data_IF_421306927287
#
_entry.id   IF_421306927287
#
_cell.length_a   1.000
_cell.length_b   1.000
_cell.length_c   1.000
_cell.angle_alpha   90.00
_cell.angle_beta   90.00
_cell.angle_gamma   90.00
#
_symmetry.space_group_name_H-M   'P 1'
#
loop_
_entity.id
_entity.type
_entity.pdbx_description
1 polymer ?
#
# COMPACT_ATOMS: atom_id res chain seq x y z
N UNK A 1 51.54 -77.09 -48.91
CA UNK A 1 51.49 -77.95 -47.57
C UNK A 1 51.95 -76.35 -46.37
N UNK A 2 51.03 -75.98 -45.57
CA UNK A 2 50.77 -75.38 -44.39
C UNK A 2 51.53 -74.05 -44.42
N UNK A 3 50.64 -73.03 -44.03
CA UNK A 3 51.17 -72.05 -43.16
C UNK A 3 50.69 -72.49 -41.78
N UNK A 4 50.25 -71.47 -40.49
CA UNK A 4 50.64 -70.26 -40.52
C UNK A 4 51.57 -69.96 -39.24
N UNK A 5 51.66 -68.53 -38.93
CA UNK A 5 51.51 -67.92 -37.76
C UNK A 5 52.17 -66.54 -37.48
N UNK A 6 50.92 -65.74 -36.56
CA UNK A 6 50.83 -64.31 -36.11
C UNK A 6 52.04 -63.60 -34.77
N UNK A 7 52.18 -62.96 -35.59
CA UNK A 7 52.58 -61.36 -34.63
C UNK A 7 52.67 -61.27 -33.10
N UNK A 8 53.39 -60.30 -32.50
CA UNK A 8 52.73 -59.34 -31.95
C UNK A 8 54.13 -58.06 -31.66
N UNK A 9 53.47 -56.85 -31.66
CA UNK A 9 53.92 -55.70 -32.00
C UNK A 9 54.56 -55.20 -30.57
N UNK A 10 55.79 -54.34 -30.63
CA UNK A 10 56.56 -53.38 -29.80
C UNK A 10 55.75 -51.90 -29.93
N UNK A 11 55.95 -50.70 -28.24
CA UNK A 11 55.02 -50.04 -28.99
C UNK A 11 56.00 -48.34 -28.64
N UNK A 12 55.41 -47.42 -29.31
CA UNK A 12 55.25 -45.56 -28.98
C UNK A 12 56.74 -45.03 -28.67
N UNK A 13 56.48 -43.95 -28.78
CA UNK A 13 55.71 -42.67 -28.52
C UNK A 13 54.74 -42.01 -29.44
N UNK A 14 53.44 -41.99 -29.44
CA UNK A 14 52.71 -40.58 -29.80
C UNK A 14 53.09 -39.30 -29.78
N UNK A 15 53.06 -38.13 -30.65
CA UNK A 15 53.29 -36.85 -30.60
C UNK A 15 51.79 -36.30 -30.46
N UNK A 16 50.80 -36.01 -29.56
CA UNK A 16 49.74 -35.61 -30.12
C UNK A 16 50.36 -34.16 -30.28
N UNK A 17 49.42 -33.53 -30.76
CA UNK A 17 49.44 -32.16 -31.34
C UNK A 17 49.33 -31.19 -29.70
N UNK A 18 50.06 -30.41 -29.46
CA UNK A 18 49.82 -29.16 -28.29
C UNK A 18 48.87 -28.68 -28.95
N UNK A 19 47.71 -28.15 -28.01
CA UNK A 19 46.46 -27.20 -28.03
C UNK A 19 47.16 -26.12 -27.88
N UNK A 20 47.03 -24.78 -28.61
CA UNK A 20 47.43 -23.48 -28.08
C UNK A 20 46.39 -23.15 -26.97
N UNK A 21 46.65 -22.55 -25.94
CA UNK A 21 45.82 -21.85 -24.71
C UNK A 21 45.39 -20.81 -25.21
N UNK A 22 43.91 -21.05 -25.29
CA UNK A 22 43.02 -20.26 -25.44
C UNK A 22 43.56 -18.70 -24.95
N UNK A 23 44.12 -17.90 -25.20
CA UNK A 23 43.88 -16.15 -24.74
C UNK A 23 42.36 -15.87 -24.28
N UNK A 24 42.70 -15.83 -23.26
CA UNK A 24 41.10 -15.21 -22.32
C UNK A 24 41.06 -13.92 -22.93
N UNK A 25 39.69 -13.61 -23.41
CA UNK A 25 39.57 -12.28 -24.01
C UNK A 25 39.25 -11.06 -22.47
N UNK A 26 39.69 -10.02 -22.31
CA UNK A 26 39.80 -9.10 -21.91
C UNK A 26 38.55 -8.85 -21.74
N UNK A 27 37.85 -8.53 -20.34
CA UNK A 27 36.50 -8.93 -20.01
C UNK A 27 35.44 -7.42 -20.46
N UNK A 28 36.06 -6.56 -21.29
CA UNK A 28 35.76 -5.31 -21.78
C UNK A 28 34.98 -5.51 -23.14
N UNK A 29 36.37 -6.46 -23.89
CA UNK A 29 36.09 -6.97 -25.51
C UNK A 29 34.78 -7.69 -25.44
N UNK A 30 34.61 -8.91 -24.43
CA UNK A 30 33.81 -9.70 -24.28
C UNK A 30 32.33 -9.02 -24.09
N UNK A 31 32.56 -8.22 -22.81
CA UNK A 31 30.86 -7.75 -23.14
C UNK A 31 30.66 -6.46 -24.14
N UNK A 32 31.54 -5.94 -24.65
CA UNK A 32 31.18 -5.20 -25.99
C UNK A 32 30.65 -5.62 -27.03
N UNK A 33 31.21 -6.97 -27.39
CA UNK A 33 31.04 -8.18 -28.49
C UNK A 33 29.36 -8.46 -27.94
N UNK A 34 29.54 -8.92 -26.84
CA UNK A 34 28.06 -9.33 -26.33
C UNK A 34 26.63 -8.56 -26.64
N UNK A 35 27.03 -7.09 -26.19
CA UNK A 35 26.42 -5.75 -26.15
C UNK A 35 26.14 -5.61 -27.77
N UNK A 36 26.85 -5.56 -28.70
CA UNK A 36 26.70 -5.72 -30.51
C UNK A 36 25.82 -6.93 -30.68
N UNK A 37 26.18 -8.25 -30.00
CA UNK A 37 25.11 -9.41 -29.99
C UNK A 37 23.85 -9.03 -29.91
N UNK A 38 23.23 -8.25 -28.41
CA UNK A 38 22.02 -8.33 -28.09
C UNK A 38 21.15 -7.13 -28.39
N UNK A 39 21.99 -5.61 -29.14
CA UNK A 39 21.63 -5.10 -30.21
C UNK A 39 21.21 -5.96 -31.69
N UNK A 40 21.84 -6.54 -32.20
CA UNK A 40 21.00 -7.58 -33.06
C UNK A 40 20.11 -8.10 -32.81
N UNK A 41 20.02 -8.86 -32.07
CA UNK A 41 19.10 -9.96 -31.44
C UNK A 41 17.50 -8.91 -31.14
N UNK A 42 18.11 -7.55 -30.03
CA UNK A 42 16.98 -6.81 -30.16
C UNK A 42 16.10 -6.09 -31.40
N UNK A 43 17.02 -5.38 -32.70
CA UNK A 43 16.25 -5.33 -34.09
C UNK A 43 15.71 -6.24 -34.62
N UNK A 44 16.37 -7.59 -34.44
CA UNK A 44 15.34 -8.75 -35.34
C UNK A 44 14.44 -9.17 -34.10
N UNK A 45 14.31 -9.10 -33.07
CA UNK A 45 13.15 -9.29 -32.27
C UNK A 45 11.88 -8.24 -32.56
N UNK A 46 12.20 -6.78 -32.77
CA UNK A 46 11.62 -5.49 -32.91
C UNK A 46 10.82 -5.59 -34.50
N UNK A 47 11.67 -6.46 -35.37
CA UNK A 47 11.51 -6.58 -36.77
C UNK A 47 10.41 -7.98 -36.77
N UNK A 48 10.42 -9.33 -36.15
CA UNK A 48 9.39 -9.76 -35.49
C UNK A 48 8.33 -9.48 -35.08
N UNK A 49 8.32 -8.69 -34.16
CA UNK A 49 7.50 -7.92 -33.35
C UNK A 49 6.58 -7.60 -34.29
N UNK A 50 6.93 -6.22 -35.17
CA UNK A 50 6.11 -5.71 -36.42
C UNK A 50 5.42 -6.59 -37.33
N UNK A 51 6.35 -7.73 -37.90
CA UNK A 51 5.55 -9.28 -38.54
C UNK A 51 4.67 -10.00 -38.32
N UNK A 52 4.51 -10.09 -36.55
CA UNK A 52 3.68 -10.73 -36.21
C UNK A 52 2.40 -9.56 -35.94
N UNK A 53 2.49 -8.99 -35.70
CA UNK A 53 1.75 -7.34 -35.58
C UNK A 53 0.96 -7.26 -37.04
N UNK A 54 1.59 -7.46 -38.10
CA UNK A 54 0.93 -6.91 -39.31
C UNK A 54 0.33 -8.48 -39.81
N UNK A 55 0.46 -9.54 -39.50
CA UNK A 55 0.11 -10.90 -39.43
C UNK A 55 -1.22 -10.71 -38.34
N UNK A 56 -1.40 -10.52 -37.20
CA UNK A 56 -2.60 -10.35 -36.36
C UNK A 56 -3.20 -9.44 -36.84
N UNK A 57 -3.10 -8.07 -37.35
CA UNK A 57 -3.69 -7.35 -38.23
C UNK A 57 -4.57 -7.79 -39.52
N UNK A 58 -3.77 -8.82 -39.72
CA UNK A 58 -4.62 -9.48 -41.15
C UNK A 58 -5.33 -10.29 -41.04
N UNK A 59 -4.97 -11.38 -39.78
CA UNK A 59 -5.65 -12.13 -39.59
C UNK A 59 -6.91 -12.20 -38.73
N UNK A 60 -7.19 -10.51 -37.65
CA UNK A 60 -8.37 -9.94 -37.67
C UNK A 60 -9.38 -9.40 -38.74
N UNK A 61 -8.80 -9.07 -39.85
CA UNK A 61 -9.50 -8.59 -40.60
C UNK A 61 -9.96 -10.43 -41.70
N UNK A 62 -9.39 -11.38 -41.65
CA UNK A 62 -10.47 -12.25 -41.64
C UNK A 62 -10.79 -13.02 -40.83
N UNK A 63 -11.14 -13.21 -39.75
CA UNK A 63 -11.97 -13.90 -38.52
C UNK A 63 -13.23 -13.43 -38.72
N UNK A 64 -14.39 -13.90 -39.11
CA UNK A 64 -15.55 -14.12 -38.79
C UNK A 64 -15.71 -13.00 -37.55
N UNK A 65 -16.65 -12.30 -37.72
CA UNK A 65 -16.69 -10.84 -36.80
C UNK A 65 -17.66 -11.57 -35.42
N UNK A 66 -18.83 -12.35 -35.31
CA UNK A 66 -19.35 -12.65 -34.42
C UNK A 66 -18.52 -13.48 -33.23
N UNK A 67 -17.49 -14.47 -33.75
CA UNK A 67 -16.88 -15.07 -32.44
C UNK A 67 -15.91 -14.14 -31.85
N UNK A 68 -15.10 -13.38 -32.55
CA UNK A 68 -14.28 -12.24 -32.28
C UNK A 68 -14.90 -11.40 -31.43
N UNK A 69 -15.70 -11.07 -31.57
CA UNK A 69 -16.22 -9.76 -31.28
C UNK A 69 -16.65 -10.18 -29.73
N UNK A 70 -16.97 -11.19 -29.35
CA UNK A 70 -17.70 -11.59 -27.47
C UNK A 70 -16.42 -11.67 -27.11
N UNK A 71 -15.35 -12.53 -27.39
CA UNK A 71 -14.01 -12.54 -26.76
C UNK A 71 -12.92 -11.25 -26.94
N UNK A 72 -13.21 -10.31 -27.87
CA UNK A 72 -12.50 -8.92 -27.32
C UNK A 72 -13.41 -8.05 -26.66
N UNK A 73 -14.55 -8.42 -26.73
CA UNK A 73 -15.44 -7.08 -26.10
C UNK A 73 -15.18 -7.78 -24.06
N UNK A 74 -14.95 -9.27 -23.82
CA UNK A 74 -14.86 -9.91 -22.60
C UNK A 74 -13.44 -9.52 -22.01
N UNK A 75 -12.45 -9.13 -23.47
CA UNK A 75 -11.01 -8.56 -22.92
C UNK A 75 -11.44 -7.25 -22.59
N UNK A 76 -12.16 -6.31 -23.04
CA UNK A 76 -11.92 -4.73 -23.20
C UNK A 76 -12.56 -4.61 -21.52
N UNK A 77 -13.99 -5.23 -21.42
CA UNK A 77 -14.05 -5.44 -20.05
C UNK A 77 -13.43 -5.81 -19.14
N UNK A 78 -12.64 -6.29 -19.35
CA UNK A 78 -11.79 -7.00 -18.04
C UNK A 78 -10.33 -6.26 -17.84
N UNK A 79 -10.17 -5.57 -19.32
CA UNK A 79 -9.09 -4.79 -19.02
C UNK A 79 -9.64 -3.10 -18.34
N UNK A 80 -10.47 -2.94 -18.81
CA UNK A 80 -11.10 -1.62 -18.25
C UNK A 80 -11.60 -1.52 -16.65
N UNK A 81 -12.10 -2.81 -16.42
CA UNK A 81 -12.14 -3.28 -15.23
C UNK A 81 -10.36 -3.03 -14.33
N UNK A 82 -9.83 -3.61 -14.92
CA UNK A 82 -8.53 -3.91 -14.11
C UNK A 82 -7.70 -2.28 -13.98
N UNK A 83 -8.06 -1.57 -15.19
CA UNK A 83 -7.63 -0.19 -15.02
C UNK A 83 -8.41 0.46 -14.26
N UNK A 84 -9.40 0.43 -13.81
CA UNK A 84 -10.78 1.17 -13.14
C UNK A 84 -10.15 0.83 -12.03
N UNK A 85 -9.82 0.01 -11.55
CA UNK A 85 -9.63 -0.66 -9.83
C UNK A 85 -8.21 -0.51 -9.81
N UNK A 86 -7.42 0.21 -10.51
CA UNK A 86 -6.09 0.72 -10.72
C UNK A 86 -6.29 2.31 -10.20
N UNK A 87 -6.53 2.59 -10.98
CA UNK A 87 -7.15 4.17 -10.76
C UNK A 87 -8.04 4.56 -9.30
N UNK A 88 -8.55 3.58 -9.20
CA UNK A 88 -9.19 3.80 -7.82
C UNK A 88 -8.58 3.68 -6.73
N UNK A 89 -7.46 2.72 -7.21
CA UNK A 89 -6.47 2.38 -5.85
C UNK A 89 -5.75 3.66 -5.56
N UNK A 90 -5.14 4.27 -7.04
CA UNK A 90 -4.25 5.37 -6.91
C UNK A 90 -5.00 6.61 -6.69
N UNK A 91 -6.42 6.69 -6.64
CA UNK A 91 -7.16 7.42 -5.49
C UNK A 91 -6.99 7.98 -4.79
N UNK A 92 -7.59 7.05 -4.01
CA UNK A 92 -7.73 6.28 -2.68
C UNK A 92 -6.25 6.74 -1.98
N UNK A 93 -4.93 6.20 -2.74
CA UNK A 93 -3.70 6.23 -1.97
C UNK A 93 -3.49 7.70 -2.02
N UNK A 94 -3.48 8.63 -2.70
CA UNK A 94 -3.12 9.78 -3.42
C UNK A 94 -4.26 10.61 -1.91
N UNK A 95 -5.25 10.73 -1.74
CA UNK A 95 -6.41 11.09 -0.90
C UNK A 95 -5.60 10.87 0.50
N UNK A 96 -5.05 9.64 0.78
CA UNK A 96 -5.00 8.92 2.41
C UNK A 96 -3.52 9.78 2.62
N UNK A 97 -2.81 10.34 1.21
CA UNK A 97 -1.77 10.72 1.37
C UNK A 97 -1.25 12.10 1.67
N UNK A 98 -2.31 12.71 1.25
CA UNK A 98 -3.02 14.41 1.22
C UNK A 98 -3.60 14.73 2.65
N UNK A 99 -4.46 13.84 3.08
CA UNK A 99 -4.93 13.66 4.16
C UNK A 99 -3.63 13.64 5.57
N UNK A 100 -3.16 12.45 5.05
CA UNK A 100 -1.83 12.69 6.14
C UNK A 100 -0.80 13.59 5.92
N UNK A 101 -0.49 13.93 4.89
CA UNK A 101 0.26 15.54 5.16
C UNK A 101 0.02 16.79 5.44
N UNK A 102 -1.49 16.72 5.80
CA UNK A 102 -2.20 18.34 6.38
C UNK A 102 -2.29 17.51 8.18
N UNK A 103 -2.22 16.49 8.59
CA UNK A 103 -2.42 15.81 9.62
C UNK A 103 -1.12 15.85 10.53
N UNK A 104 -0.29 15.66 9.71
CA UNK A 104 0.72 15.80 9.91
C UNK A 104 1.97 17.13 10.11
N UNK A 105 1.42 17.63 9.62
CA UNK A 105 1.46 19.71 9.82
C UNK A 105 0.59 20.00 10.81
N UNK A 106 -0.37 19.31 11.50
CA UNK A 106 -1.07 20.15 12.23
C UNK A 106 -0.46 19.56 13.56
N UNK A 107 -0.54 18.24 13.86
CA UNK A 107 0.50 17.53 15.48
C UNK A 107 0.70 18.74 16.02
N UNK A 108 1.87 19.34 15.89
CA UNK A 108 3.18 19.64 17.16
C UNK A 108 1.74 21.13 17.48
N UNK A 109 1.34 21.83 16.87
CA UNK A 109 0.38 22.71 17.21
C UNK A 109 -0.83 22.35 17.90
N UNK A 110 -1.31 21.42 17.32
CA UNK A 110 -2.71 20.97 18.33
C UNK A 110 -2.20 20.03 19.55
N UNK A 111 -0.93 19.45 19.69
CA UNK A 111 -0.84 19.10 20.88
C UNK A 111 -0.29 19.93 21.95
N UNK A 112 0.35 20.98 21.29
CA UNK A 112 1.03 22.01 22.10
C UNK A 112 -0.33 22.57 22.56
N UNK A 113 -1.32 23.21 21.54
CA UNK A 113 -2.83 23.87 21.73
C UNK A 113 -3.52 22.71 23.25
N UNK A 114 -3.60 21.89 23.20
CA UNK A 114 -4.11 20.28 23.61
C UNK A 114 -3.39 20.71 24.92
N UNK A 115 -2.47 20.24 25.39
CA UNK A 115 -1.43 20.60 26.81
C UNK A 115 -2.04 22.06 27.46
N UNK A 116 -1.72 23.39 26.40
CA UNK A 116 -1.44 24.54 27.32
C UNK A 116 -3.17 24.62 27.71
N UNK A 117 -4.01 24.24 26.96
CA UNK A 117 -5.76 24.12 27.13
C UNK A 117 -5.82 23.22 28.51
N UNK A 118 -5.56 22.04 28.68
CA UNK A 118 -5.51 20.84 29.74
C UNK A 118 -5.32 21.77 30.95
N UNK A 119 -4.23 22.23 31.49
CA UNK A 119 -3.18 23.43 31.79
C UNK A 119 -4.05 24.56 32.40
N UNK A 120 -4.86 25.17 31.54
CA UNK A 120 -5.55 26.32 31.96
C UNK A 120 -6.96 25.84 32.57
N UNK A 121 -7.40 25.11 32.32
CA UNK A 121 -8.68 24.28 32.35
C UNK A 121 -8.33 23.81 33.68
N UNK A 122 -7.39 23.10 33.78
CA UNK A 122 -7.49 22.38 35.43
C UNK A 122 -7.16 23.66 36.61
N UNK A 123 -6.18 24.51 36.44
CA UNK A 123 -5.40 25.64 37.34
C UNK A 123 -6.07 25.58 38.48
N UNK A 124 -7.76 25.46 38.35
CA UNK A 124 -8.73 26.05 39.58
C UNK A 124 -9.33 24.95 40.13
N UNK A 125 -8.96 23.59 39.35
CA UNK A 125 -9.39 22.28 39.78
C UNK A 125 -9.04 21.78 40.63
N UNK A 126 -9.66 20.85 41.50
CA UNK A 126 -9.09 19.92 42.40
C UNK A 126 -8.68 18.30 41.11
N UNK A 127 -7.32 18.32 40.83
CA UNK A 127 -7.18 16.83 40.25
C UNK A 127 -8.16 15.68 40.75
N UNK A 128 -8.25 15.76 41.94
CA UNK A 128 -8.77 14.21 42.42
C UNK A 128 -10.61 14.49 42.56
N UNK A 129 -11.04 15.25 42.54
CA UNK A 129 -12.53 15.03 42.59
C UNK A 129 -12.67 15.29 40.99
N UNK A 130 -14.02 14.39 40.88
CA UNK A 130 -14.91 14.70 39.27
C UNK A 130 -15.62 15.71 38.78
N UNK A 131 -15.54 16.11 38.08
CA UNK A 131 -15.30 16.86 37.08
C UNK A 131 -16.34 17.00 35.69
N UNK A 132 -17.16 17.21 35.22
CA UNK A 132 -17.51 17.43 33.92
C UNK A 132 -18.64 18.64 33.39
N UNK A 133 -17.74 19.04 32.20
CA UNK A 133 -18.48 20.32 31.68
C UNK A 133 -18.78 20.08 29.75
N UNK A 134 -20.14 20.08 29.58
CA UNK A 134 -20.18 20.78 28.39
C UNK A 134 -21.05 21.68 28.11
N UNK A 135 -20.56 22.00 26.28
CA UNK A 135 -20.91 23.06 25.73
C UNK A 135 -21.30 23.23 24.74
N UNK A 136 -22.38 23.84 24.13
CA UNK A 136 -22.43 23.92 22.50
C UNK A 136 -22.68 25.16 22.36
N UNK A 137 -22.33 25.69 21.12
CA UNK A 137 -22.22 26.87 20.38
C UNK A 137 -21.99 26.49 19.08
N UNK A 138 -23.09 27.89 17.99
CA UNK A 138 -22.72 27.91 16.51
C UNK A 138 -21.10 28.77 16.07
N UNK A 139 -20.46 28.32 15.92
CA UNK A 139 -19.06 28.74 14.94
C UNK A 139 -19.77 30.27 13.81
N UNK A 140 -18.31 30.98 14.03
CA UNK A 140 -18.19 31.83 13.12
C UNK A 140 -19.05 31.28 11.56
N UNK A 141 -18.94 30.40 11.16
CA UNK A 141 -18.93 29.80 9.61
C UNK A 141 -20.45 29.36 9.97
N UNK A 142 -20.87 29.48 10.97
CA UNK A 142 -22.32 29.07 11.45
C UNK A 142 -22.28 27.13 11.17
N UNK A 143 -21.09 26.15 11.76
CA UNK A 143 -21.03 24.95 12.40
C UNK A 143 -22.10 24.92 13.68
N UNK A 144 -22.33 23.98 13.74
CA UNK A 144 -22.84 23.44 15.31
C UNK A 144 -21.49 22.61 15.58
N UNK A 145 -20.70 23.53 16.92
CA UNK A 145 -20.14 22.76 17.31
C UNK A 145 -20.25 22.31 18.99
N UNK A 146 -19.89 21.79 19.91
CA UNK A 146 -19.97 21.18 21.12
C UNK A 146 -18.88 20.47 21.14
N UNK A 147 -18.36 21.03 22.57
CA UNK A 147 -16.69 20.55 23.56
C UNK A 147 -17.13 20.34 24.91
N UNK A 148 -16.45 19.06 25.26
CA UNK A 148 -16.74 18.27 26.48
C UNK A 148 -15.25 18.29 27.16
N UNK A 149 -15.56 18.48 28.59
CA UNK A 149 -13.72 18.54 29.11
C UNK A 149 -14.97 17.20 30.45
N UNK A 150 -14.17 16.53 30.91
CA UNK A 150 -14.24 15.88 32.03
C UNK A 150 -13.04 15.19 32.53
N UNK A 151 -13.25 14.99 33.96
CA UNK A 151 -12.10 14.74 34.53
C UNK A 151 -12.82 13.58 35.23
N UNK A 152 -12.00 12.08 35.25
CA UNK A 152 -12.38 10.84 36.11
C UNK A 152 -11.34 10.25 36.54
N UNK A 153 -11.35 11.03 38.02
CA UNK A 153 -10.03 10.24 38.86
C UNK A 153 -10.30 8.33 39.03
N UNK A 154 -9.31 8.01 38.97
CA UNK A 154 -9.41 6.94 38.98
C UNK A 154 -8.09 6.26 40.91
N UNK A 155 -8.75 5.75 41.19
CA UNK A 155 -8.18 4.93 42.49
C UNK A 155 -7.04 3.61 42.14
N UNK A 156 -5.71 3.84 42.64
CA UNK A 156 -5.22 2.52 42.42
C UNK A 156 -4.96 1.90 40.95
N UNK A 157 -4.86 2.90 40.03
CA UNK A 157 -5.23 2.56 38.27
C UNK A 157 -3.87 3.43 38.09
N UNK A 158 -2.57 2.23 37.07
CA UNK A 158 -1.99 3.23 36.63
C UNK A 158 -2.16 4.51 35.50
N UNK A 159 -1.67 5.33 35.03
CA UNK A 159 -1.90 6.12 34.10
C UNK A 159 -1.99 5.10 32.83
N UNK A 160 -0.98 4.71 32.74
CA UNK A 160 -0.50 3.32 31.12
C UNK A 160 -1.55 2.34 31.54
N UNK A 161 -2.12 1.88 32.21
CA UNK A 161 -3.99 1.16 31.68
C UNK A 161 -4.74 2.61 31.92
N UNK A 162 -4.49 3.22 32.15
CA UNK A 162 -5.98 4.25 31.57
C UNK A 162 -5.45 4.74 30.32
N UNK A 163 -4.03 4.98 29.90
CA UNK A 163 -4.18 5.09 28.90
C UNK A 163 -4.46 4.13 27.58
N UNK A 164 -3.61 2.92 27.91
CA UNK A 164 -3.97 2.02 26.96
C UNK A 164 -5.58 1.77 26.79
N UNK A 165 -6.26 1.52 27.55
CA UNK A 165 -7.50 1.82 28.12
C UNK A 165 -8.26 2.36 26.37
N UNK A 166 -8.24 3.74 26.67
CA UNK A 166 -8.81 4.84 25.78
C UNK A 166 -7.93 4.87 24.41
N UNK A 167 -6.94 4.19 24.13
CA UNK A 167 -6.25 4.07 23.18
C UNK A 167 -6.94 2.88 22.53
N UNK A 168 -7.06 2.00 23.03
CA UNK A 168 -8.21 1.01 22.55
C UNK A 168 -9.34 1.13 22.18
N UNK A 169 -9.80 1.93 23.36
CA UNK A 169 -11.49 2.53 22.71
C UNK A 169 -11.50 3.34 21.61
N UNK A 170 -10.48 4.29 21.50
CA UNK A 170 -10.46 4.97 19.95
C UNK A 170 -10.09 4.04 19.06
N UNK A 171 -9.34 3.13 18.96
CA UNK A 171 -9.02 2.39 17.90
C UNK A 171 -10.13 1.62 17.32
N UNK A 172 -11.41 1.16 18.53
CA UNK A 172 -11.93 0.26 18.09
C UNK A 172 -13.69 0.81 18.05
N UNK A 173 -13.88 2.26 18.05
CA UNK A 173 -15.28 3.24 18.24
C UNK A 173 -16.25 2.43 17.44
N UNK A 174 -15.64 2.09 16.28
CA UNK A 174 -16.86 1.52 15.54
C UNK A 174 -17.65 0.04 15.79
N UNK A 175 -17.00 -0.15 17.12
CA UNK A 175 -17.82 -1.35 17.82
C UNK A 175 -19.13 -0.78 18.91
N UNK A 176 -17.78 0.05 19.28
CA UNK A 176 -19.26 1.08 20.34
C UNK A 176 -20.31 2.11 19.34
N UNK A 177 -20.11 2.58 18.97
CA UNK A 177 -20.50 2.96 17.97
C UNK A 177 -21.91 2.56 17.51
N UNK A 178 -21.23 1.29 16.62
CA UNK A 178 -22.54 0.27 16.09
C UNK A 178 -23.71 -0.43 17.38
N UNK A 179 -23.45 -0.17 18.63
CA UNK A 179 -24.38 -0.58 19.73
C UNK A 179 -25.07 0.55 20.06
N UNK A 180 -24.67 1.77 20.29
CA UNK A 180 -25.52 2.59 20.75
C UNK A 180 -26.47 2.88 19.37
N UNK A 181 -26.13 2.98 18.33
CA UNK A 181 -27.43 3.47 17.52
C UNK A 181 -27.59 2.27 16.79
N UNK A 182 -27.33 1.25 17.00
CA UNK A 182 -28.00 0.00 16.50
C UNK A 182 -27.96 -0.74 15.41
N UNK A 183 -27.53 0.16 14.66
CA UNK A 183 -26.98 -0.13 13.10
C UNK A 183 -25.72 -0.23 13.30
N UNK A 184 -25.30 -1.10 12.05
CA UNK A 184 -23.76 -1.24 11.05
C UNK A 184 -22.92 -0.23 10.91
N UNK A 185 -21.94 0.06 11.68
CA UNK A 185 -20.99 1.21 11.20
C UNK A 185 -19.85 0.28 11.13
N UNK A 186 -19.20 0.81 9.51
CA UNK A 186 -18.08 0.64 8.85
C UNK A 186 -16.94 1.57 9.02
N UNK A 187 -15.95 1.31 9.39
CA UNK A 187 -14.43 1.62 9.08
C UNK A 187 -14.11 2.41 8.04
N UNK A 188 -14.17 3.11 7.10
CA UNK A 188 -13.51 3.31 5.56
C UNK A 188 -12.09 3.52 5.53
N UNK A 189 -11.69 3.77 6.75
CA UNK A 189 -9.57 4.04 7.12
C UNK A 189 -9.34 2.92 7.12
N UNK A 190 -7.58 3.09 6.51
CA UNK A 190 -6.74 1.73 6.81
C UNK A 190 -5.46 2.59 7.97
N UNK A 191 -5.92 1.89 9.10
CA UNK A 191 -5.31 2.30 10.46
C UNK A 191 -4.35 3.21 10.52
N UNK A 192 -3.41 3.97 9.53
CA UNK A 192 -1.82 4.36 10.10
C UNK A 192 -1.66 5.71 8.86
N UNK A 193 -2.18 6.92 9.85
CA UNK A 193 -1.84 8.18 9.15
C UNK A 193 -0.54 8.49 9.88
N UNK A 194 0.42 7.38 10.15
CA UNK A 194 1.78 7.71 10.44
C UNK A 194 2.38 7.75 12.06
N UNK A 195 3.60 7.95 12.41
CA UNK A 195 4.28 7.64 13.72
C UNK A 195 3.15 8.67 15.25
N UNK A 196 1.96 7.82 15.70
CA UNK A 196 1.70 8.70 16.63
C UNK A 196 0.75 9.81 16.34
N UNK A 197 -0.36 9.34 14.97
CA UNK A 197 -1.27 10.25 14.48
C UNK A 197 -2.15 8.73 14.01
N UNK A 198 -3.09 8.81 14.65
CA UNK A 198 -4.24 7.86 14.31
C UNK A 198 -5.93 8.19 13.65
N UNK A 199 -6.39 8.18 12.77
CA UNK A 199 -7.48 9.07 12.14
C UNK A 199 -8.53 7.96 12.03
N UNK A 200 -9.85 7.93 12.14
CA UNK A 200 -10.99 7.13 12.41
C UNK A 200 -12.25 7.96 11.37
N UNK A 201 -11.96 7.14 10.12
CA UNK A 201 -13.61 7.74 8.86
C UNK A 201 -14.86 6.52 8.99
N UNK A 202 -15.45 6.62 10.07
CA UNK A 202 -16.92 5.92 10.26
C UNK A 202 -17.89 6.45 10.08
N UNK A 203 -19.03 5.48 8.95
CA UNK A 203 -19.91 5.47 8.37
C UNK A 203 -21.27 4.86 9.23
N UNK A 204 -21.97 5.51 9.74
CA UNK A 204 -23.02 4.55 10.17
C UNK A 204 -24.14 4.93 9.41
N UNK A 205 -25.59 3.99 8.53
CA UNK A 205 -26.95 4.29 8.11
C UNK A 205 -27.76 3.88 9.60
N UNK A 206 -28.33 5.15 9.99
CA UNK A 206 -28.99 5.22 10.99
C UNK A 206 -30.36 4.62 10.44
N UNK A 207 -31.53 3.96 11.25
CA UNK A 207 -32.98 3.47 10.94
C UNK A 207 -33.54 4.60 10.07
N UNK A 208 -33.55 5.56 10.12
CA UNK A 208 -34.36 6.39 9.16
C UNK A 208 -33.33 6.58 7.82
N UNK A 209 -32.65 6.16 7.67
CA UNK A 209 -31.97 6.05 6.33
C UNK A 209 -31.63 7.08 5.71
N UNK A 210 -30.68 8.16 7.26
CA UNK A 210 -30.12 8.81 6.81
C UNK A 210 -28.57 8.33 7.04
N UNK A 211 -27.41 9.23 6.72
CA UNK A 211 -26.05 8.22 6.99
C UNK A 211 -25.54 9.34 7.98
N UNK A 212 -24.90 8.60 8.67
CA UNK A 212 -23.89 9.73 9.75
C UNK A 212 -22.32 9.19 9.58
N UNK A 213 -22.13 10.38 9.37
CA UNK A 213 -20.30 10.32 8.98
C UNK A 213 -19.39 10.73 10.27
N UNK A 214 -18.70 10.39 10.88
CA UNK A 214 -17.58 10.85 11.63
C UNK A 214 -16.35 10.40 11.21
N UNK A 215 -15.81 11.66 11.61
CA UNK A 215 -14.09 11.66 11.37
C UNK A 215 -13.23 12.15 12.57
N UNK A 216 -12.60 10.96 12.97
CA UNK A 216 -12.02 11.00 14.45
C UNK A 216 -10.25 11.19 14.07
N UNK A 217 -9.85 12.20 15.23
CA UNK A 217 -8.31 12.18 14.36
C UNK A 217 -7.76 12.28 15.85
N UNK A 218 -7.00 11.40 16.23
CA UNK A 218 -5.99 11.07 17.28
C UNK A 218 -4.46 11.82 17.27
N UNK A 219 -4.11 12.60 18.27
CA UNK A 219 -2.97 12.66 18.19
C UNK A 219 -1.55 12.30 19.40
N UNK A 220 -1.04 11.87 19.58
CA UNK A 220 -0.46 10.74 19.87
C UNK A 220 1.57 11.29 20.33
N UNK A 221 1.69 11.62 21.81
CA UNK A 221 2.94 11.98 21.94
C UNK A 221 3.87 10.86 21.88
N UNK A 222 3.31 9.55 22.43
CA UNK A 222 4.31 8.26 22.42
C UNK A 222 4.15 7.89 21.02
N UNK A 223 5.20 7.51 20.60
CA UNK A 223 5.22 6.37 18.95
C UNK A 223 5.08 5.15 19.93
N UNK A 224 4.66 4.38 19.92
CA UNK A 224 5.09 2.75 19.87
C UNK A 224 5.88 2.53 18.25
N UNK A 225 7.24 2.04 18.50
CA UNK A 225 7.51 1.24 17.47
C UNK A 225 6.85 0.02 17.43
#
# INVERSE_FOLDING_TARGET
MAGPDLEPPTHSPDKGPTKPRRVKKPTYQARKEEKELLLQELDALQSQLKQLKKQAEASADRAEPEHSSGQRELWRQLLAGASQHQQLSLVNIQSALSSYVTLAALKTRKMRAAQLYVVERTRFLDPASPFAEHSRFIAQNGDYCALRFDITPYERISSVKVYDALHHYFSHMEIWVTDILGDVTIREDDDSAGKGISQNRLVSSLPNGLKLEMNNVMYTGVSRA
#
